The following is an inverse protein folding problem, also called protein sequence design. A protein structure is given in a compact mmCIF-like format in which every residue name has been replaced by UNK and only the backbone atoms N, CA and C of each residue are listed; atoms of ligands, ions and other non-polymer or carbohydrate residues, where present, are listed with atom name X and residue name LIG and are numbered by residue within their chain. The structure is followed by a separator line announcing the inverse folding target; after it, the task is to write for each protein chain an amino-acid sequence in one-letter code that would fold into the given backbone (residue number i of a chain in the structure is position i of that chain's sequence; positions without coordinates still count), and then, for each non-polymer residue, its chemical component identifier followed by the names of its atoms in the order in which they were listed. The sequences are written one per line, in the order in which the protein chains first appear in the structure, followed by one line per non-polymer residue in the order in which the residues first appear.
data_IF_893286259343
#
_entry.id   IF_893286259343
#
_cell.length_a   1.000
_cell.length_b   1.000
_cell.length_c   1.000
_cell.angle_alpha   90.00
_cell.angle_beta   90.00
_cell.angle_gamma   90.00
#
_symmetry.space_group_name_H-M   'P 1'
#
loop_
_entity.id
_entity.type
_entity.pdbx_description
1 polymer ?
#
# COMPACT_ATOMS: atom_id res chain seq x y z
N UNK A 1 -9.98 8.82 16.35
CA UNK A 1 -9.98 8.64 15.70
C UNK A 1 -10.36 7.98 15.41
N UNK A 2 -10.39 8.05 15.21
CA UNK A 2 -10.48 7.78 14.94
C UNK A 2 -9.86 7.17 14.01
N UNK A 3 -10.10 6.76 13.90
CA UNK A 3 -10.08 6.58 13.10
C UNK A 3 -8.83 6.73 12.49
N UNK A 4 -8.74 6.63 12.15
CA UNK A 4 -7.79 7.00 12.33
C UNK A 4 -7.63 6.18 10.83
N UNK A 5 -8.09 5.69 9.81
CA UNK A 5 -7.91 5.44 8.97
C UNK A 5 -8.30 6.24 8.12
N UNK A 6 -7.46 5.92 6.84
CA UNK A 6 -8.28 7.07 5.50
C UNK A 6 -9.49 6.51 5.86
N UNK A 7 -9.68 5.22 5.58
CA UNK A 7 -11.32 4.81 5.48
C UNK A 7 -11.86 4.38 7.27
N UNK A 8 -12.59 5.83 7.37
CA UNK A 8 -13.42 5.48 8.95
C UNK A 8 -14.34 4.56 8.30
N UNK A 9 -15.36 3.31 9.06
CA UNK A 9 -16.25 2.74 8.99
C UNK A 9 -17.26 3.98 8.86
N UNK A 10 -18.10 3.44 7.79
CA UNK A 10 -19.25 4.57 7.62
C UNK A 10 -18.86 5.70 6.53
N UNK A 11 -17.56 6.37 6.67
CA UNK A 11 -17.66 7.14 6.15
C UNK A 11 -17.59 7.61 4.43
N UNK A 12 -17.99 8.42 3.86
CA UNK A 12 -18.34 8.64 2.63
C UNK A 12 -17.31 9.13 1.32
N UNK A 13 -16.17 8.86 1.11
CA UNK A 13 -15.20 9.78 0.72
C UNK A 13 -14.99 9.40 -0.85
N UNK A 14 -14.03 9.36 -1.66
CA UNK A 14 -13.72 9.71 -2.86
C UNK A 14 -14.07 8.02 -3.93
N UNK A 15 -14.22 8.38 -5.01
CA UNK A 15 -14.53 6.85 -5.56
C UNK A 15 -13.29 5.65 -5.25
N UNK A 16 -12.57 6.20 -5.00
CA UNK A 16 -11.48 6.00 -4.91
C UNK A 16 -11.26 5.08 -3.73
N UNK A 17 -12.03 5.84 -2.57
CA UNK A 17 -12.17 4.88 -0.77
C UNK A 17 -12.94 3.76 -1.31
N UNK A 18 -14.18 3.76 -2.00
CA UNK A 18 -15.22 3.34 -2.00
C UNK A 18 -15.13 1.78 -2.91
N UNK A 19 -13.61 1.66 -3.24
CA UNK A 19 -13.10 0.57 -3.95
C UNK A 19 -12.14 -0.21 -3.25
N UNK A 20 -12.08 0.35 -1.54
CA UNK A 20 -11.28 -0.25 -0.56
C UNK A 20 -11.58 -0.30 0.58
N UNK A 21 -10.89 -1.30 1.41
CA UNK A 21 -11.58 -1.63 2.76
C UNK A 21 -10.72 -1.52 3.67
N UNK A 22 -10.81 -1.23 4.84
CA UNK A 22 -8.96 -1.52 6.03
C UNK A 22 -9.28 -2.65 6.52
N UNK A 23 -9.26 -3.92 6.58
CA UNK A 23 -9.44 -5.19 6.97
C UNK A 23 -8.57 -5.06 7.99
N UNK A 24 -7.30 -4.35 8.57
CA UNK A 24 -6.26 -4.13 9.78
C UNK A 24 -5.69 -3.18 10.08
N UNK A 25 -5.93 -2.85 10.81
CA UNK A 25 -4.44 -1.94 11.30
C UNK A 25 -3.28 -2.67 12.06
N UNK A 26 -1.77 -2.33 11.54
CA UNK A 26 -0.62 -3.10 12.07
C UNK A 26 -0.53 -1.79 13.31
N UNK A 27 -0.29 -0.61 12.96
CA UNK A 27 0.35 0.44 13.68
C UNK A 27 -0.65 1.50 13.14
N UNK A 28 -0.61 2.93 14.32
CA UNK A 28 -1.40 3.90 13.47
C UNK A 28 -1.32 4.44 12.31
N UNK A 29 0.03 4.29 11.77
CA UNK A 29 0.06 4.45 10.23
C UNK A 29 -0.17 3.94 9.07
N UNK A 30 0.22 2.59 9.31
CA UNK A 30 -0.05 1.02 8.83
C UNK A 30 -0.97 0.12 8.80
N UNK A 31 -1.76 0.26 7.62
CA UNK A 31 -3.10 -0.47 7.33
C UNK A 31 -3.03 -1.35 6.45
N UNK A 32 -3.74 -2.58 6.53
CA UNK A 32 -3.82 -3.80 5.28
C UNK A 32 -5.13 -3.36 4.82
N UNK A 33 -5.47 -3.20 3.32
CA UNK A 33 -6.49 -3.05 2.92
C UNK A 33 -6.62 -4.10 1.59
N UNK A 34 -8.20 -4.33 1.57
CA UNK A 34 -8.62 -5.59 0.52
C UNK A 34 -9.18 -4.42 -0.50
N UNK A 35 -9.30 -4.63 -2.21
CA UNK A 35 -10.14 -4.51 -2.39
C UNK A 35 -11.73 -5.25 -2.44
N UNK A 36 -12.41 -4.21 -2.85
CA UNK A 36 -13.92 -4.64 -2.75
C UNK A 36 -14.38 -5.80 -3.79
N UNK A 37 -13.83 -5.21 -5.08
CA UNK A 37 -14.42 -6.43 -6.55
C UNK A 37 -12.49 -7.15 -6.60
N UNK A 38 -12.75 -8.50 -5.91
CA UNK A 38 -11.65 -9.24 -6.15
C UNK A 38 -11.38 -9.57 -7.35
N UNK A 39 -11.86 -9.38 -8.68
CA UNK A 39 -11.85 -9.69 -9.80
C UNK A 39 -10.68 -9.34 -10.54
N UNK A 40 -10.56 -7.96 -9.93
CA UNK A 40 -9.56 -7.10 -10.68
C UNK A 40 -8.12 -7.77 -10.19
N UNK A 41 -7.02 -7.34 -10.54
CA UNK A 41 -5.15 -7.42 -10.20
C UNK A 41 -5.60 -6.70 -8.51
N UNK A 42 -4.73 -6.85 -8.00
CA UNK A 42 -4.18 -6.97 -6.75
C UNK A 42 -3.78 -4.75 -6.86
N UNK A 43 -4.38 -3.75 -6.01
CA UNK A 43 -3.83 -2.33 -6.47
C UNK A 43 -4.29 -1.84 -4.85
N UNK A 44 -3.60 -0.73 -5.14
CA UNK A 44 -3.80 0.17 -3.33
C UNK A 44 -3.92 1.73 -4.16
N UNK A 45 -4.46 2.63 -3.73
CA UNK A 45 -5.31 3.81 -3.78
C UNK A 45 -3.87 4.56 -4.23
N UNK A 46 -4.43 5.54 -5.05
CA UNK A 46 -3.49 6.50 -5.57
C UNK A 46 -2.89 7.35 -4.68
N UNK A 47 -4.42 8.01 -3.83
CA UNK A 47 -3.77 8.82 -2.84
C UNK A 47 -4.49 8.26 -1.66
N UNK A 48 -4.37 8.78 -0.69
CA UNK A 48 -4.56 8.76 0.86
C UNK A 48 -5.40 10.05 1.81
N UNK A 49 -6.18 10.02 2.21
CA UNK A 49 -6.88 10.42 2.95
C UNK A 49 -5.96 11.15 4.57
N UNK A 50 -5.69 10.36 4.81
CA UNK A 50 -4.63 10.40 6.03
C UNK A 50 -2.76 10.45 5.79
N UNK A 51 -2.62 11.75 5.91
CA UNK A 51 -1.12 11.79 6.10
C UNK A 51 -0.14 11.13 5.95
N UNK A 52 0.56 10.66 5.45
CA UNK A 52 1.73 10.13 6.07
C UNK A 52 1.55 8.49 5.98
N UNK A 53 0.35 8.15 5.92
CA UNK A 53 -0.43 6.76 5.69
C UNK A 53 0.55 5.54 4.36
N UNK A 54 0.70 4.18 5.42
CA UNK A 54 1.57 3.22 4.78
C UNK A 54 0.09 2.32 4.08
N UNK A 55 0.27 1.84 3.55
CA UNK A 55 -0.99 1.12 3.31
C UNK A 55 -0.49 -0.79 2.78
N UNK A 56 -1.18 -1.33 2.63
CA UNK A 56 -0.38 -3.15 2.54
C UNK A 56 -0.98 -3.92 1.81
N UNK A 57 -1.34 -4.45 0.51
CA UNK A 57 -2.00 -5.61 0.48
C UNK A 57 -1.72 -7.04 -0.01
N UNK A 58 -2.52 -7.54 0.15
CA UNK A 58 -1.74 -9.44 0.46
C UNK A 58 -2.46 -10.28 -0.70
N UNK A 59 -1.58 -10.75 -0.90
CA UNK A 59 -2.04 -11.67 -2.07
C UNK A 59 -3.15 -12.34 -2.28
N UNK A 60 -3.81 -13.25 -2.86
CA UNK A 60 -5.64 -13.36 -2.39
C UNK A 60 -5.54 -14.61 -2.11
N UNK A 61 -4.71 -15.34 -2.07
CA UNK A 61 -3.98 -16.79 -0.96
C UNK A 61 -4.41 -16.15 0.47
N UNK A 62 -3.71 -15.41 0.99
CA UNK A 62 -3.50 -14.37 2.14
C UNK A 62 -2.16 -14.70 2.75
N UNK A 63 -1.73 -15.50 2.12
CA UNK A 63 -0.14 -16.18 2.59
C UNK A 63 1.28 -15.00 2.74
N UNK A 64 1.01 -13.64 1.98
CA UNK A 64 1.96 -12.63 1.59
C UNK A 64 1.53 -11.76 0.99
N UNK A 65 2.75 -10.66 1.35
CA UNK A 65 2.30 -9.29 0.86
C UNK A 65 2.58 -9.35 -0.31
N UNK A 66 1.57 -8.37 -1.27
CA UNK A 66 2.09 -8.23 -2.36
C UNK A 66 2.44 -7.13 -2.71
N UNK A 67 1.87 -5.94 -2.44
CA UNK A 67 1.95 -4.53 -2.39
C UNK A 67 2.35 -3.62 -1.24
N UNK A 68 2.91 -2.83 -1.19
CA UNK A 68 2.97 -1.98 -0.23
C UNK A 68 3.42 -0.41 -1.01
N UNK A 69 2.42 0.70 -0.11
CA UNK A 69 2.50 2.01 -0.50
C UNK A 69 2.34 2.95 0.08
N UNK A 70 3.47 3.73 0.53
CA UNK A 70 3.94 4.64 1.14
C UNK A 70 3.52 6.05 0.75
N UNK A 71 2.78 7.08 1.34
CA UNK A 71 2.45 8.41 0.76
C UNK A 71 2.79 9.20 1.93
N UNK A 72 3.03 10.38 1.14
CA UNK A 72 3.59 11.32 2.01
C UNK A 72 2.59 12.61 2.50
N UNK A 73 2.80 13.58 3.14
CA UNK A 73 2.17 14.37 3.94
C UNK A 73 0.92 15.08 3.54
N UNK A 74 1.00 14.91 2.63
CA UNK A 74 -0.60 15.58 1.45
C UNK A 74 -1.22 14.75 0.88
N UNK A 75 -0.93 13.12 1.27
CA UNK A 75 -1.71 12.19 0.44
C UNK A 75 -1.58 11.65 -0.82
N UNK A 76 -0.17 12.15 -0.91
CA UNK A 76 0.35 11.71 -2.61
C UNK A 76 1.32 10.43 -2.50
N UNK A 77 1.03 8.85 -3.54
CA UNK A 77 2.14 8.28 -3.03
C UNK A 77 3.60 8.61 -3.41
N UNK A 78 4.34 8.09 -2.61
CA UNK A 78 5.92 8.31 -2.82
C UNK A 78 6.49 7.30 -3.72
N UNK A 79 6.21 5.94 -3.07
CA UNK A 79 7.14 4.56 -4.09
C UNK A 79 5.73 3.63 -3.63
N UNK A 80 6.03 2.52 -4.49
CA UNK A 80 5.17 1.52 -4.18
C UNK A 80 6.60 0.30 -3.97
N UNK A 81 6.44 -0.85 -3.49
CA UNK A 81 7.23 -1.84 -3.29
C UNK A 81 6.11 -2.85 -3.56
N UNK A 82 6.95 -3.58 -5.08
CA UNK A 82 6.45 -5.14 -5.46
C UNK A 82 7.20 -6.03 -5.13
N UNK A 83 6.32 -7.09 -4.22
CA UNK A 83 7.33 -8.39 -4.57
C UNK A 83 7.04 -9.36 -5.12
N UNK A 84 6.80 -8.65 -6.82
CA UNK A 84 6.72 -9.78 -7.59
C UNK A 84 8.31 -9.60 -8.51
N UNK A 85 8.86 -10.62 -9.34
CA UNK A 85 10.30 -9.89 -10.46
C UNK A 85 9.68 -9.25 -11.26
N UNK A 86 10.78 -8.26 -10.95
CA UNK A 86 10.91 -7.43 -12.64
C UNK A 86 12.09 -7.10 -12.85
N UNK A 87 12.30 -7.47 -13.89
CA UNK A 87 13.45 -7.39 -14.50
C UNK A 87 14.82 -7.75 -13.64
N UNK A 88 14.51 -9.12 -13.21
CA UNK A 88 15.18 -9.69 -12.16
C UNK A 88 15.50 -9.33 -11.11
N UNK A 89 14.60 -8.23 -10.37
CA UNK A 89 14.48 -7.85 -9.24
C UNK A 89 13.16 -8.06 -8.60
N UNK A 90 13.46 -8.84 -7.33
CA UNK A 90 12.23 -9.35 -6.80
C UNK A 90 12.53 -9.47 -5.14
N UNK A 91 12.37 -8.63 -4.22
CA UNK A 91 11.62 -7.21 -4.67
C UNK A 91 11.86 -6.50 -4.97
N UNK A 92 11.08 -5.49 -5.38
CA UNK A 92 11.47 -3.66 -5.81
C UNK A 92 10.43 -3.19 -5.61
N UNK A 93 11.49 -1.58 -5.93
CA UNK A 93 10.16 -1.13 -5.62
C UNK A 93 10.28 0.29 -7.15
N UNK A 94 8.87 0.96 -7.62
CA UNK A 94 8.41 2.04 -8.31
C UNK A 94 8.18 3.22 -7.58
N UNK A 95 9.25 4.38 -7.67
CA UNK A 95 9.32 5.54 -7.45
C UNK A 95 8.06 6.41 -8.06
N UNK A 96 7.02 7.33 -6.92
CA UNK A 96 5.98 8.08 -7.74
C UNK A 96 6.48 9.49 -7.75
N UNK A 97 5.86 10.34 -8.25
CA UNK A 97 5.56 11.20 -8.52
C UNK A 97 4.81 12.11 -9.13
N UNK A 98 4.25 13.07 -8.19
CA UNK A 98 3.22 13.76 -8.68
C UNK A 98 1.86 13.24 -9.05
N UNK A 99 1.48 12.06 -8.12
CA UNK A 99 0.38 11.45 -8.37
C UNK A 99 0.26 9.90 -9.36
N UNK A 100 1.47 9.66 -9.75
CA UNK A 100 2.06 9.08 -10.79
C UNK A 100 3.27 8.20 -10.97
N UNK A 101 3.27 6.91 -11.67
CA UNK A 101 4.74 6.01 -10.64
C UNK A 101 5.86 6.73 -11.99
N UNK A 102 6.52 6.85 -11.52
CA UNK A 102 7.98 7.07 -12.75
C UNK A 102 7.94 6.30 -13.59
N UNK A 103 7.86 6.78 -14.94
CA UNK A 103 8.14 5.45 -16.01
C UNK A 103 9.54 4.95 -15.75
N UNK A 104 9.64 3.28 -16.34
CA UNK A 104 11.00 3.00 -16.17
C UNK A 104 11.62 2.81 -15.27
N UNK A 105 11.43 3.21 -14.35
CA UNK A 105 12.37 3.23 -12.54
C UNK A 105 11.86 2.33 -11.65
N UNK A 106 12.68 1.20 -11.65
CA UNK A 106 12.45 -0.11 -11.01
C UNK A 106 13.80 -0.12 -10.07
N UNK A 107 13.99 -0.24 -8.57
CA UNK A 107 15.16 0.19 -7.94
C UNK A 107 15.02 -1.03 -7.08
N UNK A 108 16.20 -1.87 -6.65
CA UNK A 108 16.31 -2.72 -5.71
C UNK A 108 15.75 -2.27 -4.24
N UNK A 109 15.65 -2.42 -3.31
CA UNK A 109 14.61 -2.01 -1.68
C UNK A 109 16.12 -1.13 -0.88
N UNK A 110 15.45 -0.55 -0.42
CA UNK A 110 16.89 0.98 0.36
C UNK A 110 16.44 -0.25 2.00
N UNK A 111 17.67 -0.33 2.59
CA UNK A 111 17.20 -0.44 4.02
C UNK A 111 15.70 0.04 5.14
N UNK A 112 15.50 0.77 5.01
CA UNK A 112 14.07 1.47 5.52
C UNK A 112 13.08 0.31 4.74
N UNK A 113 13.14 0.65 3.25
CA UNK A 113 11.83 -0.55 2.91
C UNK A 113 12.09 -1.67 3.01
N UNK A 114 13.15 -2.49 3.29
CA UNK A 114 13.33 -3.72 3.87
C UNK A 114 12.63 -3.94 5.05
N UNK A 115 13.05 -3.21 6.36
CA UNK A 115 12.96 -3.17 7.03
C UNK A 115 11.22 -3.30 7.71
N UNK A 116 10.41 -2.28 6.42
CA UNK A 116 9.13 -1.88 6.30
C UNK A 116 8.36 -3.50 5.57
N UNK A 117 9.33 -4.28 4.84
CA UNK A 117 8.23 -5.22 4.49
C UNK A 117 8.88 -6.29 5.48
N UNK A 118 9.17 -6.50 5.73
CA UNK A 118 9.54 -7.48 7.00
C UNK A 118 8.67 -7.37 8.28
N UNK A 119 8.53 -6.26 8.62
CA UNK A 119 7.23 -5.69 9.78
C UNK A 119 6.08 -5.99 9.32
N UNK A 120 5.67 -6.12 8.28
CA UNK A 120 4.58 -6.20 7.47
C UNK A 120 3.84 -7.81 7.13
N UNK A 121 5.54 -8.32 6.59
CA UNK A 121 5.43 -9.72 6.83
C UNK A 121 5.13 -10.72 8.27
N UNK A 122 5.49 -10.33 8.75
CA UNK A 122 6.18 -10.70 9.89
C UNK A 122 4.51 -10.49 10.64
N UNK A 123 3.71 -9.57 10.59
CA UNK A 123 2.26 -9.24 11.07
C UNK A 123 1.48 -10.22 10.98
N UNK A 124 1.46 -10.75 9.52
CA UNK A 124 0.37 -12.04 9.02
C UNK A 124 1.03 -13.13 10.07
N UNK A 125 1.96 -13.38 10.42
CA UNK A 125 2.04 -14.83 11.02
C UNK A 125 1.61 -14.96 12.16
#
# INVERSE_FOLDING_TARGET
MGGNGSFKRGETLSAENRKFETVFMIDENTAILEQKDKRKGIKLPEESHTPGRIYAAFRKDGKDVKLIAVYNENGLKLYEIHTDDHRGLNPHYHPWKNGKPEEDKVYPLEMDMIKLLKKIRNFGK
#
